data_IF_651185741326
#
_entry.id   IF_651185741326
#
_cell.length_a   1.000
_cell.length_b   1.000
_cell.length_c   1.000
_cell.angle_alpha   90.00
_cell.angle_beta   90.00
_cell.angle_gamma   90.00
#
_symmetry.space_group_name_H-M   'P 1'
#
loop_
_entity.id
_entity.type
_entity.pdbx_description
1 polymer ?
#
# COMPACT_ATOMS: atom_id res chain seq x y z
N UNK A 1 -49.31 3.19 -1.36
CA UNK A 1 -48.20 2.83 -1.66
C UNK A 1 -48.64 1.04 -0.84
N UNK A 2 -48.70 -0.16 -1.54
CA UNK A 2 -48.28 -1.37 -0.89
C UNK A 2 -47.08 -1.73 -0.73
N UNK A 3 -47.30 -2.36 0.48
CA UNK A 3 -46.03 -2.99 0.88
C UNK A 3 -45.08 -3.48 0.02
N UNK A 4 -45.74 -4.36 -1.05
CA UNK A 4 -45.45 -5.42 -1.79
C UNK A 4 -44.39 -4.02 -2.76
N UNK A 5 -45.64 -2.86 -3.11
CA UNK A 5 -44.51 -1.92 -4.18
C UNK A 5 -43.48 -1.35 -3.70
N UNK A 6 -43.11 -1.04 -2.36
CA UNK A 6 -41.96 -0.34 -2.13
C UNK A 6 -40.82 -1.28 -1.91
N UNK A 7 -41.03 -2.37 -2.06
CA UNK A 7 -40.04 -3.48 -1.88
C UNK A 7 -39.98 -3.83 -3.10
N UNK A 8 -40.80 -4.25 -3.94
CA UNK A 8 -40.34 -4.24 -5.60
C UNK A 8 -39.20 -3.25 -5.51
N UNK A 9 -39.87 -1.43 -5.53
CA UNK A 9 -38.98 -0.53 -5.59
C UNK A 9 -37.73 -0.45 -5.36
N UNK A 10 -37.21 -1.16 -3.75
CA UNK A 10 -36.44 -1.67 -3.16
C UNK A 10 -35.37 -2.16 -4.25
N UNK A 11 -35.98 -3.60 -4.65
CA UNK A 11 -34.86 -4.64 -5.23
C UNK A 11 -34.86 -4.30 -7.00
N UNK A 12 -35.67 -3.27 -7.41
CA UNK A 12 -34.86 -2.91 -8.51
C UNK A 12 -34.38 -1.77 -8.62
N UNK A 13 -34.10 -0.84 -7.33
CA UNK A 13 -32.91 0.30 -7.12
C UNK A 13 -31.58 -0.79 -6.57
N UNK A 14 -31.68 -1.78 -5.65
CA UNK A 14 -30.33 -2.69 -5.72
C UNK A 14 -29.74 -3.06 -6.91
N UNK A 15 -30.61 -3.40 -7.64
CA UNK A 15 -30.32 -4.26 -9.20
C UNK A 15 -29.80 -2.81 -9.97
N UNK A 16 -30.18 -1.85 -9.84
CA UNK A 16 -29.76 -0.40 -11.02
C UNK A 16 -28.57 -0.30 -10.20
N UNK A 17 -27.98 -0.30 -8.91
CA UNK A 17 -26.71 0.20 -8.30
C UNK A 17 -25.87 -0.94 -8.55
N UNK A 18 -26.37 -2.03 -8.35
CA UNK A 18 -25.06 -3.63 -9.14
C UNK A 18 -24.89 -3.08 -10.53
N UNK A 19 -25.51 -2.49 -11.48
CA UNK A 19 -25.43 -2.64 -12.81
C UNK A 19 -24.28 -1.49 -12.64
N UNK A 20 -25.14 -0.42 -12.58
CA UNK A 20 -24.04 0.84 -12.86
C UNK A 20 -22.50 0.71 -11.73
N UNK A 21 -22.36 -0.55 -11.03
CA UNK A 21 -21.13 -0.72 -10.58
C UNK A 21 -20.48 -1.57 -11.39
N UNK A 22 -20.77 -2.40 -12.27
CA UNK A 22 -20.36 -3.36 -13.30
C UNK A 22 -19.84 -2.99 -14.49
N UNK A 23 -20.91 -1.34 -14.47
CA UNK A 23 -20.57 -1.09 -15.92
C UNK A 23 -19.77 0.50 -15.64
N UNK A 24 -19.54 1.02 -14.65
CA UNK A 24 -18.78 2.12 -13.97
C UNK A 24 -16.93 1.31 -14.05
N UNK A 25 -16.89 0.33 -13.36
CA UNK A 25 -15.61 -0.87 -13.48
C UNK A 25 -15.32 -1.86 -14.51
N UNK A 26 -16.29 -2.12 -15.50
CA UNK A 26 -16.42 -2.93 -16.61
C UNK A 26 -15.74 -4.20 -16.37
N UNK A 27 -16.23 -4.39 -15.33
CA UNK A 27 -15.54 -5.89 -14.54
C UNK A 27 -16.22 -7.15 -15.45
N UNK A 28 -17.79 -6.88 -16.43
CA UNK A 28 -18.21 -7.90 -16.96
C UNK A 28 -16.83 -8.26 -18.03
N UNK A 29 -16.34 -7.12 -19.32
CA UNK A 29 -15.57 -6.93 -20.02
C UNK A 29 -14.02 -7.41 -19.70
N UNK A 30 -13.67 -7.07 -18.76
CA UNK A 30 -12.37 -7.92 -17.90
C UNK A 30 -12.58 -8.94 -17.51
N UNK A 31 -13.39 -9.41 -16.80
CA UNK A 31 -13.49 -11.09 -16.46
C UNK A 31 -13.84 -11.94 -17.62
N UNK A 32 -14.24 -11.68 -18.38
CA UNK A 32 -14.84 -12.14 -19.88
C UNK A 32 -13.20 -12.52 -20.67
N UNK A 33 -12.51 -11.38 -21.10
CA UNK A 33 -11.01 -11.24 -21.23
C UNK A 33 -10.26 -12.15 -20.60
N UNK A 34 -10.09 -12.24 -19.95
CA UNK A 34 -9.09 -13.11 -18.42
C UNK A 34 -9.60 -14.89 -18.49
N UNK A 35 -11.41 -15.53 -18.87
CA UNK A 35 -11.92 -16.21 -18.88
C UNK A 35 -11.54 -16.87 -20.10
N UNK A 36 -11.13 -16.13 -21.07
CA UNK A 36 -11.10 -16.22 -22.79
C UNK A 36 -9.68 -16.71 -22.59
N UNK A 37 -8.78 -16.01 -22.21
CA UNK A 37 -7.11 -16.04 -21.83
C UNK A 37 -6.77 -17.53 -21.50
N UNK A 38 -7.56 -18.02 -20.21
CA UNK A 38 -7.27 -19.21 -19.12
C UNK A 38 -7.79 -19.98 -20.61
N UNK A 39 -8.91 -20.41 -21.04
CA UNK A 39 -9.46 -20.76 -21.97
C UNK A 39 -8.90 -21.43 -23.17
N UNK A 40 -8.04 -20.42 -23.10
CA UNK A 40 -6.61 -20.64 -24.63
C UNK A 40 -5.65 -21.45 -24.31
N UNK A 41 -5.17 -20.59 -22.93
CA UNK A 41 -3.85 -20.87 -22.91
C UNK A 41 -3.89 -22.35 -22.34
N UNK A 42 -5.03 -22.78 -21.13
CA UNK A 42 -5.21 -24.02 -20.81
C UNK A 42 -4.06 -24.51 -19.79
N UNK A 43 -3.81 -23.22 -18.67
CA UNK A 43 -2.66 -23.85 -16.98
C UNK A 43 -3.09 -25.11 -17.01
N UNK A 44 -1.91 -26.16 -16.10
CA UNK A 44 -2.33 -26.66 -15.31
C UNK A 44 -2.97 -26.36 -14.11
N UNK A 45 -2.64 -24.87 -13.65
CA UNK A 45 -3.81 -24.58 -12.47
C UNK A 45 -4.17 -23.04 -13.19
N UNK A 46 -5.46 -22.93 -13.25
CA UNK A 46 -6.42 -22.19 -14.36
C UNK A 46 -6.65 -21.02 -12.82
N UNK A 47 -6.59 -21.48 -11.71
CA UNK A 47 -6.68 -20.07 -10.82
C UNK A 47 -6.02 -19.47 -10.47
N UNK A 48 -4.34 -19.94 -10.46
CA UNK A 48 -3.62 -19.49 -10.06
C UNK A 48 -3.37 -18.04 -10.90
N UNK A 49 -3.30 -18.41 -12.20
CA UNK A 49 -3.45 -17.42 -13.24
C UNK A 49 -4.30 -16.41 -13.29
N UNK A 50 -5.21 -16.95 -13.23
CA UNK A 50 -6.79 -16.02 -13.26
C UNK A 50 -6.64 -14.96 -11.85
N UNK A 51 -5.81 -15.51 -10.48
CA UNK A 51 -5.69 -14.22 -9.66
C UNK A 51 -4.48 -13.74 -9.80
N UNK A 52 -3.13 -13.99 -10.66
CA UNK A 52 -2.77 -13.41 -11.25
C UNK A 52 -2.51 -12.08 -12.25
N UNK A 53 -3.69 -12.75 -13.59
CA UNK A 53 -4.29 -11.47 -14.25
C UNK A 53 -5.22 -10.53 -13.68
N UNK A 54 -6.07 -10.91 -12.83
CA UNK A 54 -6.80 -9.72 -12.25
C UNK A 54 -6.06 -9.12 -11.16
N UNK A 55 -5.53 -9.65 -10.83
CA UNK A 55 -4.16 -8.82 -9.81
C UNK A 55 -3.17 -7.83 -11.00
N UNK A 56 -2.99 -8.23 -12.13
CA UNK A 56 -2.31 -7.64 -13.15
C UNK A 56 -2.86 -6.19 -13.76
N UNK A 57 -4.59 -6.50 -13.68
CA UNK A 57 -5.13 -5.84 -14.32
C UNK A 57 -5.83 -4.70 -13.41
N UNK A 58 -5.85 -5.24 -12.34
CA UNK A 58 -5.46 -3.92 -10.71
C UNK A 58 -5.25 -2.42 -10.96
N UNK A 59 -5.69 -1.33 -11.07
CA UNK A 59 -4.94 0.04 -10.68
C UNK A 59 -3.66 0.08 -9.82
N UNK A 60 -4.54 -0.88 -8.67
CA UNK A 60 -4.64 -0.92 -7.44
C UNK A 60 -3.10 -1.58 -7.15
N UNK A 61 -2.69 -2.41 -8.01
CA UNK A 61 -1.91 -3.46 -7.54
C UNK A 61 -0.52 -2.81 -7.73
N UNK A 62 -0.07 -1.54 -8.21
CA UNK A 62 1.13 -0.71 -8.46
C UNK A 62 0.92 0.23 -7.40
N UNK A 63 -0.27 0.25 -6.48
CA UNK A 63 0.21 0.99 -5.01
C UNK A 63 0.94 0.63 -3.84
N UNK A 64 1.38 1.85 -3.08
CA UNK A 64 1.48 1.53 -2.07
C UNK A 64 0.13 1.42 -1.10
N UNK A 65 0.27 0.35 0.20
CA UNK A 65 -1.39 0.05 0.79
C UNK A 65 -0.68 0.69 2.07
N UNK A 66 0.46 0.21 2.43
CA UNK A 66 0.99 1.10 3.68
C UNK A 66 2.33 1.18 3.91
N UNK A 67 2.57 2.14 4.95
CA UNK A 67 3.82 2.42 5.69
C UNK A 67 4.54 2.33 6.99
N UNK A 68 4.79 1.61 7.48
CA UNK A 68 5.27 1.68 9.23
C UNK A 68 6.43 1.45 9.41
N UNK A 69 7.11 2.28 10.85
CA UNK A 69 8.54 1.91 11.22
C UNK A 69 8.27 1.60 12.45
N UNK A 70 9.55 1.05 12.78
CA UNK A 70 9.86 0.45 14.26
C UNK A 70 11.48 0.91 14.61
N UNK A 71 11.32 1.15 16.04
CA UNK A 71 12.63 0.83 16.65
C UNK A 71 13.13 -0.14 16.76
N UNK A 72 14.32 -0.95 16.29
CA UNK A 72 15.10 -2.01 16.73
C UNK A 72 16.15 -1.84 17.36
N UNK A 73 17.25 -2.72 18.32
CA UNK A 73 18.12 -2.70 19.12
C UNK A 73 19.31 -3.48 18.02
N UNK A 74 20.41 -2.80 17.61
CA UNK A 74 21.59 -3.34 17.31
C UNK A 74 22.21 -4.67 18.20
N UNK A 75 23.32 -5.59 17.48
CA UNK A 75 23.93 -5.93 18.50
C UNK A 75 24.95 -5.00 19.20
N UNK A 76 25.13 -3.71 18.71
CA UNK A 76 25.78 -3.28 19.48
C UNK A 76 24.69 -2.44 20.53
N UNK A 77 23.65 -2.41 20.66
CA UNK A 77 23.15 -1.98 21.52
C UNK A 77 22.71 -0.55 21.19
N UNK A 78 23.01 -0.13 20.21
CA UNK A 78 22.22 1.07 19.34
C UNK A 78 20.83 1.19 18.50
N UNK A 79 20.08 1.94 18.70
CA UNK A 79 19.06 1.71 17.95
C UNK A 79 19.20 2.01 16.32
N UNK A 80 18.27 0.76 16.20
CA UNK A 80 18.12 0.95 14.41
C UNK A 80 16.40 1.33 13.82
N UNK A 81 16.51 2.12 13.05
CA UNK A 81 15.21 2.50 12.21
C UNK A 81 14.97 1.65 11.37
N UNK A 82 14.02 0.52 11.57
CA UNK A 82 13.55 -0.11 10.30
C UNK A 82 11.64 -0.28 9.75
N UNK A 83 11.57 0.51 8.66
CA UNK A 83 10.39 1.02 8.21
C UNK A 83 9.88 -0.46 7.21
N UNK A 84 9.07 -0.40 6.89
CA UNK A 84 8.24 -1.65 6.26
C UNK A 84 7.33 -0.89 5.23
N UNK A 85 7.38 -1.12 4.10
CA UNK A 85 6.40 -0.93 2.76
C UNK A 85 5.75 -1.90 2.87
N UNK A 86 4.39 -1.98 2.63
CA UNK A 86 3.11 -2.65 2.04
C UNK A 86 2.79 -2.52 0.63
N UNK A 87 2.93 -3.64 -0.31
CA UNK A 87 2.57 -3.53 -1.66
C UNK A 87 1.46 -4.77 -1.49
N UNK A 88 0.57 -5.00 -3.06
CA UNK A 88 -0.36 -5.96 -3.26
C UNK A 88 0.88 -6.81 -3.62
N UNK A 89 2.13 -6.72 -3.99
CA UNK A 89 3.20 -7.59 -3.92
C UNK A 89 3.56 -8.39 -2.62
N UNK A 90 3.71 -7.98 -1.55
CA UNK A 90 4.08 -8.38 -0.07
C UNK A 90 4.80 -7.24 0.33
N UNK A 91 5.56 -7.34 1.37
CA UNK A 91 6.06 -6.18 2.24
C UNK A 91 7.79 -6.21 2.03
N UNK A 92 8.23 -5.28 2.01
CA UNK A 92 9.23 -4.79 1.76
C UNK A 92 9.98 -3.91 3.24
N UNK A 93 11.13 -4.15 3.62
CA UNK A 93 11.78 -3.33 4.58
C UNK A 93 12.75 -3.17 4.25
N UNK A 94 13.14 -2.03 5.04
CA UNK A 94 14.49 -1.38 4.86
C UNK A 94 15.30 -0.67 6.21
N UNK A 95 16.42 -0.89 6.97
CA UNK A 95 16.71 -0.53 7.75
C UNK A 95 17.89 0.57 7.82
N UNK A 96 18.18 1.58 8.55
CA UNK A 96 18.79 2.59 8.93
C UNK A 96 19.42 3.03 10.19
N UNK A 97 20.90 2.65 10.20
CA UNK A 97 21.55 2.55 11.88
C UNK A 97 21.86 4.41 11.77
N UNK A 98 22.18 5.04 11.05
CA UNK A 98 22.37 6.43 11.15
C UNK A 98 21.29 7.54 11.61
N UNK A 99 21.80 8.74 12.09
CA UNK A 99 20.92 9.38 12.85
C UNK A 99 20.12 10.49 11.67
N UNK A 100 19.38 11.54 12.11
CA UNK A 100 19.58 11.98 13.14
C UNK A 100 18.66 11.88 14.25
N UNK A 101 19.56 11.57 15.02
CA UNK A 101 19.00 10.58 16.33
C UNK A 101 18.00 11.74 17.35
N UNK A 102 17.31 11.29 18.58
CA UNK A 102 17.11 12.07 19.20
C UNK A 102 17.15 12.93 20.15
N UNK A 103 18.08 12.90 20.64
CA UNK A 103 19.42 13.58 21.74
C UNK A 103 18.17 13.98 22.72
N UNK A 104 17.95 12.46 23.53
CA UNK A 104 17.69 12.08 24.39
C UNK A 104 18.76 11.22 25.07
N UNK A 105 18.97 12.33 26.27
CA UNK A 105 20.75 11.37 27.13
C UNK A 105 19.99 10.45 28.01
N UNK A 106 18.66 9.89 28.32
CA UNK A 106 18.05 9.00 28.86
C UNK A 106 18.09 7.91 28.14
N UNK A 107 17.91 8.23 27.32
CA UNK A 107 17.92 6.57 25.91
C UNK A 107 19.03 6.88 25.22
N UNK A 108 19.82 5.65 24.81
CA UNK A 108 21.05 5.10 24.33
C UNK A 108 21.88 6.08 24.03
N UNK A 109 22.03 7.15 25.25
CA UNK A 109 23.38 8.07 24.74
C UNK A 109 22.74 8.99 23.91
N UNK A 110 20.90 9.28 23.84
CA UNK A 110 21.34 10.38 22.82
C UNK A 110 20.81 9.82 21.47
N UNK A 111 21.03 8.45 21.21
CA UNK A 111 20.76 7.58 19.82
C UNK A 111 19.80 6.99 19.54
N UNK A 112 18.55 7.54 20.29
CA UNK A 112 17.26 7.39 19.88
C UNK A 112 16.57 7.50 18.30
N UNK A 113 15.90 7.13 18.00
CA UNK A 113 15.24 7.01 16.94
C UNK A 113 13.61 6.72 17.08
N UNK A 114 13.08 7.49 17.78
CA UNK A 114 11.46 7.38 17.98
C UNK A 114 10.86 8.34 16.94
N UNK A 115 11.46 10.12 17.46
CA UNK A 115 11.06 10.64 16.36
C UNK A 115 10.89 10.28 15.13
N UNK A 116 11.79 10.09 14.28
CA UNK A 116 11.83 9.03 13.13
C UNK A 116 11.02 8.10 12.66
N UNK A 117 10.77 7.11 13.78
CA UNK A 117 9.22 6.70 13.76
C UNK A 117 7.80 7.20 13.55
N UNK A 118 7.75 8.12 14.42
CA UNK A 118 6.62 9.07 14.83
C UNK A 118 6.83 9.82 13.00
N UNK A 119 7.83 10.71 12.29
CA UNK A 119 7.32 10.84 11.16
C UNK A 119 7.12 9.80 10.26
N UNK A 120 7.43 9.04 10.12
CA UNK A 120 6.78 7.80 9.38
C UNK A 120 5.81 7.78 9.53
N UNK A 121 5.27 7.16 10.78
CA UNK A 121 3.92 7.27 10.73
C UNK A 121 2.62 7.79 10.30
N UNK A 122 3.34 9.46 11.18
CA UNK A 122 2.12 10.71 10.99
C UNK A 122 1.98 11.36 10.10
N UNK A 123 3.09 11.50 9.19
CA UNK A 123 3.81 12.45 7.79
C UNK A 123 3.83 11.29 6.76
N UNK A 124 4.62 10.55 6.99
CA UNK A 124 5.48 9.91 5.42
C UNK A 124 4.20 8.72 5.18
N UNK A 125 3.52 8.19 5.81
CA UNK A 125 2.54 6.64 5.37
C UNK A 125 1.17 7.63 4.91
N UNK A 126 0.83 8.92 4.80
CA UNK A 126 -0.31 9.44 4.85
C UNK A 126 0.05 9.69 3.09
N UNK A 127 1.21 10.51 2.77
CA UNK A 127 1.58 10.78 1.75
C UNK A 127 1.59 9.95 0.35
N UNK A 128 2.31 8.55 0.98
CA UNK A 128 3.08 7.70 0.11
C UNK A 128 1.53 6.49 -0.16
N UNK A 129 0.87 6.40 0.72
CA UNK A 129 -0.64 5.37 0.35
C UNK A 129 -0.93 5.58 -0.90
N UNK A 130 -1.39 4.94 -2.19
CA UNK A 130 -1.79 5.03 -3.37
C UNK A 130 -0.89 5.60 -4.42
N UNK A 131 -0.04 5.74 -3.92
CA UNK A 131 1.94 6.59 -4.94
C UNK A 131 2.13 5.18 -5.50
N UNK A 132 2.88 4.91 -6.69
CA UNK A 132 3.47 3.71 -7.51
C UNK A 132 4.88 3.53 -7.16
N UNK A 133 5.33 2.42 -6.40
CA UNK A 133 6.43 2.63 -6.11
C UNK A 133 7.43 2.74 -6.79
N UNK A 134 7.18 1.88 -8.25
CA UNK A 134 8.32 2.04 -9.30
C UNK A 134 8.50 3.57 -9.72
N UNK A 135 7.51 4.31 -9.28
CA UNK A 135 8.30 6.07 -9.31
C UNK A 135 8.63 6.67 -8.67
N UNK A 136 10.06 5.81 -8.57
CA UNK A 136 10.80 6.51 -7.20
C UNK A 136 11.53 7.91 -7.55
N UNK A 137 11.63 8.80 -8.86
CA UNK A 137 11.88 9.99 -8.65
C UNK A 137 11.32 10.95 -8.04
N UNK A 138 9.89 10.30 -7.88
CA UNK A 138 8.56 11.41 -7.87
C UNK A 138 8.49 11.50 -5.93
N UNK A 139 8.53 9.98 -5.57
CA UNK A 139 8.67 9.39 -4.13
C UNK A 139 9.65 10.17 -3.94
N UNK A 140 10.62 9.83 -3.82
CA UNK A 140 12.13 10.93 -3.48
C UNK A 140 11.94 12.21 -3.27
N UNK A 141 11.18 12.83 -4.46
CA UNK A 141 11.06 14.82 -4.32
C UNK A 141 9.89 15.12 -3.78
N UNK A 142 8.87 13.89 -3.31
CA UNK A 142 7.66 14.00 -2.67
C UNK A 142 8.16 14.15 -0.76
N UNK A 143 9.15 13.28 -0.48
CA UNK A 143 9.93 13.06 0.58
C UNK A 143 10.75 13.86 1.16
N UNK A 144 11.59 14.96 0.44
CA UNK A 144 12.28 15.78 0.06
C UNK A 144 11.73 17.22 0.74
N UNK A 145 10.25 17.32 0.26
CA UNK A 145 9.68 18.36 0.14
C UNK A 145 8.61 18.45 1.60
N UNK A 146 8.36 17.40 2.70
CA UNK A 146 7.77 17.16 3.57
C UNK A 146 9.00 17.53 4.62
N UNK A 147 10.38 18.14 5.06
CA UNK A 147 11.03 18.34 5.50
C UNK A 147 11.54 17.40 7.00
N UNK A 148 11.15 16.42 6.55
CA UNK A 148 11.18 15.33 7.75
C UNK A 148 12.66 15.11 7.95
N UNK A 149 12.80 13.97 9.04
CA UNK A 149 14.25 13.83 9.08
C UNK A 149 14.59 13.19 8.22
N UNK A 150 15.98 12.80 7.86
CA UNK A 150 16.96 12.44 7.01
C UNK A 150 16.69 10.93 7.01
N UNK A 151 17.00 10.32 8.19
CA UNK A 151 16.74 8.56 8.19
C UNK A 151 15.63 8.36 8.01
N UNK A 152 14.62 8.73 8.12
CA UNK A 152 12.91 8.47 8.04
C UNK A 152 13.17 8.67 6.56
N UNK A 153 13.31 9.78 5.67
CA UNK A 153 13.16 9.77 4.10
C UNK A 153 14.12 8.11 3.83
N UNK A 154 15.34 8.27 4.33
CA UNK A 154 16.69 7.35 3.57
C UNK A 154 15.57 5.98 3.84
N UNK A 155 15.39 4.98 5.03
CA UNK A 155 14.58 3.93 5.13
C UNK A 155 13.30 4.26 4.68
N UNK A 156 12.81 4.81 3.87
CA UNK A 156 11.20 4.92 3.44
C UNK A 156 11.60 4.88 1.68
N UNK A 157 12.91 5.61 1.66
CA UNK A 157 13.52 5.30 0.13
C UNK A 157 13.95 4.54 -0.63
N UNK A 158 14.56 3.36 0.42
CA UNK A 158 15.52 2.31 -0.23
C UNK A 158 14.64 1.58 -0.16
#
# INVERSE_FOLDING_TARGET
MDQAEQEALAIAQERKEVEDYLKQHSLESVMNEIVNFIVRERPEDPFSVLADELRATSQFARQILGVRARELIGIDGNPILEAEVETCKGMYTAQVSTGPYDEDEERYDGRGMLKAVEAVHNVLAEKLVGKDPTLQSEIDRLLQEEKVRANAVLAVSA
#
